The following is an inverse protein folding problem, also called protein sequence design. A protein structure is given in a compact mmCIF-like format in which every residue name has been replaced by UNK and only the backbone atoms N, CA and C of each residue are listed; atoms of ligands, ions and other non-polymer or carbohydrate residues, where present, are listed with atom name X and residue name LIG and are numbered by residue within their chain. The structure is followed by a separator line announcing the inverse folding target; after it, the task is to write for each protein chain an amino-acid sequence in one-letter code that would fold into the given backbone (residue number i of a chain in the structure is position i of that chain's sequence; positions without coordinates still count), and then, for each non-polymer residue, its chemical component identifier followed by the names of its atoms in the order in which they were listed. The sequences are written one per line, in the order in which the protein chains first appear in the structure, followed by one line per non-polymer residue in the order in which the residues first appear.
data_IF_799983432037
#
_entry.id   IF_799983432037
#
_cell.length_a   1.000
_cell.length_b   1.000
_cell.length_c   1.000
_cell.angle_alpha   90.00
_cell.angle_beta   90.00
_cell.angle_gamma   90.00
#
_symmetry.space_group_name_H-M   'P 1'
#
loop_
_entity.id
_entity.type
_entity.pdbx_description
1 polymer ?
#
# COMPACT_ATOMS: atom_id res chain seq x y z
N UNK A 1 4.93 -39.07 5.72
CA UNK A 1 4.05 -38.08 4.87
C UNK A 1 5.17 -36.35 5.03
N UNK A 2 5.51 -36.38 3.58
CA UNK A 2 6.06 -35.05 3.47
C UNK A 2 4.97 -33.78 2.63
N UNK A 3 4.53 -32.53 3.61
CA UNK A 3 3.80 -31.89 3.41
C UNK A 3 4.47 -30.47 2.89
N UNK A 4 3.88 -30.17 1.60
CA UNK A 4 4.67 -29.30 0.93
C UNK A 4 4.00 -27.62 1.54
N UNK A 5 5.20 -26.60 1.62
CA UNK A 5 4.93 -25.36 1.72
C UNK A 5 3.24 -24.67 1.65
N UNK A 6 2.74 -25.46 0.46
CA UNK A 6 1.53 -25.03 0.03
C UNK A 6 0.36 -25.47 1.16
N UNK A 7 0.88 -26.72 0.75
CA UNK A 7 -0.43 -27.42 1.98
C UNK A 7 -0.20 -27.24 3.23
N UNK A 8 0.55 -26.52 3.46
CA UNK A 8 0.81 -25.85 5.23
C UNK A 8 0.00 -24.94 5.24
N UNK A 9 -0.36 -24.15 4.05
CA UNK A 9 -0.57 -22.74 3.79
C UNK A 9 -2.15 -22.49 4.25
N UNK A 10 -2.44 -23.94 3.10
CA UNK A 10 -3.82 -24.29 3.05
C UNK A 10 -4.83 -24.81 4.69
N UNK A 11 -3.51 -25.61 4.93
CA UNK A 11 -4.43 -26.15 6.47
C UNK A 11 -4.50 -24.95 7.91
N UNK A 12 -3.10 -24.27 7.50
CA UNK A 12 -3.75 -23.43 8.71
C UNK A 12 -4.74 -22.13 8.10
N UNK A 13 -5.66 -21.75 7.33
CA UNK A 13 -6.76 -21.12 7.11
C UNK A 13 -5.73 -19.47 6.91
N UNK A 14 -4.50 -19.64 6.99
CA UNK A 14 -4.20 -17.95 6.55
C UNK A 14 -3.87 -17.63 5.27
N UNK A 15 -5.16 -17.10 5.20
CA UNK A 15 -5.35 -16.66 3.92
C UNK A 15 -5.71 -14.83 4.08
N UNK A 16 -4.64 -14.01 4.02
CA UNK A 16 -4.52 -12.98 3.63
C UNK A 16 -4.65 -13.14 2.46
N UNK A 17 -5.54 -13.37 1.68
CA UNK A 17 -5.62 -13.11 -0.23
C UNK A 17 -5.81 -11.33 -0.51
N UNK A 18 -4.71 -10.99 0.17
CA UNK A 18 -4.54 -9.45 -0.34
C UNK A 18 -4.11 -9.12 -1.94
N UNK A 19 -4.43 -8.84 -2.53
CA UNK A 19 -3.41 -8.56 -3.77
C UNK A 19 -2.14 -7.69 -3.97
N UNK A 20 -2.06 -7.75 -2.79
CA UNK A 20 -0.51 -7.28 -3.09
C UNK A 20 0.32 -7.91 -1.72
N UNK A 21 1.95 -8.23 -1.31
CA UNK A 21 2.43 -8.64 -1.05
C UNK A 21 3.47 -8.07 0.21
N UNK A 22 4.53 -8.37 1.24
CA UNK A 22 5.19 -7.47 1.85
C UNK A 22 6.36 -7.39 0.54
N UNK A 23 6.90 -5.81 0.73
CA UNK A 23 8.12 -5.63 -0.29
C UNK A 23 7.47 -4.50 -1.19
N UNK A 24 6.22 -4.49 -1.48
CA UNK A 24 5.24 -3.63 -2.42
C UNK A 24 5.21 -2.34 -2.52
N UNK A 25 5.81 -1.79 -3.55
CA UNK A 25 5.16 -0.50 -3.41
C UNK A 25 3.75 -0.02 -3.67
N UNK A 26 3.11 0.71 -3.11
CA UNK A 26 1.38 0.69 -3.34
C UNK A 26 0.94 2.22 -3.19
N UNK A 27 0.28 2.48 -4.38
CA UNK A 27 -0.52 3.82 -4.44
C UNK A 27 -1.96 3.10 -3.97
N UNK A 28 -2.34 3.50 -2.47
CA UNK A 28 -3.82 3.16 -2.53
C UNK A 28 -4.46 4.86 -2.24
N UNK A 29 -5.98 4.56 -3.03
CA UNK A 29 -7.23 5.28 -2.41
C UNK A 29 -8.09 4.90 -1.13
N UNK A 30 -7.67 6.03 -0.78
CA UNK A 30 -9.20 5.83 0.22
C UNK A 30 -10.19 6.93 -0.42
N UNK A 31 -11.23 7.15 0.13
CA UNK A 31 -12.58 7.56 0.23
C UNK A 31 -12.03 9.23 -0.23
N UNK A 32 -11.73 9.53 0.66
CA UNK A 32 -11.25 10.80 0.96
C UNK A 32 -9.47 11.71 0.21
N UNK A 33 -8.78 10.91 -0.21
CA UNK A 33 -7.18 11.04 -0.03
C UNK A 33 -6.70 10.06 -0.42
N UNK A 34 -5.31 9.87 -1.18
CA UNK A 34 -4.61 9.03 -1.29
C UNK A 34 -3.24 8.68 -0.71
N UNK A 35 -2.98 7.44 -0.61
CA UNK A 35 -1.36 7.29 0.50
C UNK A 35 -0.62 6.57 -0.16
N UNK A 36 0.51 6.77 -0.34
CA UNK A 36 1.82 5.67 -0.72
C UNK A 36 2.74 5.34 0.24
N UNK A 37 3.35 4.39 -0.18
CA UNK A 37 4.08 3.45 1.14
C UNK A 37 4.72 2.41 0.34
N UNK A 38 5.85 1.67 1.06
CA UNK A 38 6.16 0.51 1.23
C UNK A 38 5.29 -0.50 2.08
N UNK A 39 4.84 -1.82 1.89
CA UNK A 39 4.48 -2.55 2.67
C UNK A 39 5.22 -3.31 3.42
N UNK A 40 5.05 -3.19 4.80
CA UNK A 40 6.02 -4.41 5.21
C UNK A 40 5.56 -5.32 6.53
N UNK A 41 4.13 -4.89 6.80
CA UNK A 41 3.99 -6.07 7.78
C UNK A 41 2.18 -6.01 7.63
N UNK A 42 1.61 -7.48 7.57
CA UNK A 42 0.02 -7.19 7.52
C UNK A 42 -0.09 -7.92 8.84
N UNK A 43 -1.45 -7.82 9.57
CA UNK A 43 -1.22 -7.80 10.89
C UNK A 43 -2.94 -8.01 10.36
N UNK A 44 -3.83 -9.14 10.34
CA UNK A 44 -5.28 -9.04 10.12
C UNK A 44 -5.70 -8.51 9.43
N UNK A 45 -6.60 -7.42 9.26
CA UNK A 45 -7.15 -6.51 8.36
C UNK A 45 -6.28 -5.10 8.24
N UNK A 46 -5.13 -5.02 8.98
CA UNK A 46 -4.14 -4.09 8.87
C UNK A 46 -2.98 -4.08 8.18
N UNK A 47 -2.34 -3.03 7.41
CA UNK A 47 -1.28 -3.41 6.50
C UNK A 47 -0.50 -1.85 6.66
N UNK A 48 1.42 -2.49 7.12
CA UNK A 48 1.94 -1.21 7.63
C UNK A 48 2.57 -0.66 6.18
N UNK A 49 1.99 0.70 6.27
CA UNK A 49 3.50 1.27 5.47
C UNK A 49 4.67 1.86 5.59
N UNK A 50 5.91 2.14 5.21
CA UNK A 50 6.81 2.68 5.31
C UNK A 50 7.13 3.61 4.58
N UNK A 51 7.95 4.60 4.91
CA UNK A 51 8.28 5.66 3.54
C UNK A 51 6.95 5.84 2.95
N UNK A 52 5.66 6.28 3.83
CA UNK A 52 4.56 6.93 3.51
C UNK A 52 4.65 8.45 3.48
N UNK A 53 3.21 8.30 2.56
CA UNK A 53 2.93 9.28 2.15
C UNK A 53 1.46 10.11 2.41
N UNK A 54 1.19 11.10 2.68
CA UNK A 54 -0.54 11.78 2.42
C UNK A 54 -0.69 12.53 1.41
N UNK A 55 -1.40 12.08 -0.16
CA UNK A 55 -1.28 12.54 -1.32
C UNK A 55 -2.51 13.11 -1.21
N UNK A 56 -2.46 14.57 -0.72
CA UNK A 56 -3.91 15.48 -0.64
C UNK A 56 -4.21 15.71 -2.01
N UNK A 57 -3.35 16.20 -2.75
CA UNK A 57 -3.49 16.30 -4.50
C UNK A 57 -2.42 15.45 -5.31
N UNK A 58 -3.35 14.60 -6.21
CA UNK A 58 -2.49 14.08 -7.54
C UNK A 58 -2.25 15.00 -8.12
N UNK A 59 -2.92 15.98 -8.80
CA UNK A 59 -3.28 16.94 -9.95
C UNK A 59 -3.71 15.58 -10.85
N UNK A 60 -3.60 16.48 -12.18
CA UNK A 60 -4.09 15.16 -12.80
C UNK A 60 -3.70 13.64 -13.18
N UNK A 61 -4.63 12.79 -12.62
CA UNK A 61 -4.88 11.85 -11.95
C UNK A 61 -3.94 10.77 -13.15
N UNK A 62 -4.09 10.53 -14.30
CA UNK A 62 -3.40 9.73 -15.09
C UNK A 62 -1.96 9.80 -15.41
N UNK A 63 -1.48 11.44 -15.01
CA UNK A 63 0.00 11.25 -15.81
C UNK A 63 0.53 11.61 -14.12
N UNK A 64 -0.35 11.85 -13.23
CA UNK A 64 0.45 11.53 -11.88
C UNK A 64 0.80 9.74 -11.68
N UNK A 65 -0.06 8.81 -12.09
CA UNK A 65 0.27 7.79 -12.30
C UNK A 65 1.41 7.41 -13.41
N UNK A 66 1.39 7.94 -14.44
CA UNK A 66 2.46 7.66 -15.73
C UNK A 66 3.88 8.15 -14.85
N UNK A 67 3.97 9.20 -14.14
CA UNK A 67 5.23 9.77 -14.04
C UNK A 67 5.64 9.64 -12.29
N UNK A 68 4.51 9.41 -11.62
CA UNK A 68 4.96 9.19 -9.85
C UNK A 68 5.17 10.40 -9.32
N UNK A 69 4.25 11.26 -9.86
CA UNK A 69 4.46 12.70 -9.40
C UNK A 69 3.35 13.27 -9.43
N UNK A 70 3.29 14.09 -7.79
CA UNK A 70 1.65 14.30 -7.35
C UNK A 70 1.93 15.79 -6.59
N UNK A 71 1.15 16.78 -6.58
CA UNK A 71 0.60 18.15 -6.93
C UNK A 71 1.21 18.19 -5.06
N UNK A 72 0.43 17.80 -4.46
CA UNK A 72 0.37 18.01 -2.97
C UNK A 72 0.62 16.31 -2.13
N UNK A 73 2.15 16.99 -1.31
CA UNK A 73 2.47 15.43 -0.48
C UNK A 73 2.95 15.53 0.81
N UNK A 74 2.61 14.81 1.43
CA UNK A 74 3.06 15.30 3.13
C UNK A 74 3.65 13.61 3.79
N UNK A 75 4.90 13.26 3.88
CA UNK A 75 5.86 12.25 4.31
C UNK A 75 4.73 12.29 5.72
N UNK A 76 4.41 10.82 6.17
CA UNK A 76 4.27 10.40 7.41
C UNK A 76 5.27 10.31 8.28
N UNK A 77 5.64 10.97 9.29
CA UNK A 77 6.85 11.12 10.35
C UNK A 77 6.90 9.45 10.96
N UNK A 78 6.32 8.87 11.02
CA UNK A 78 6.16 7.04 10.89
C UNK A 78 5.84 6.50 10.15
N UNK A 79 5.67 5.27 10.14
CA UNK A 79 4.82 4.08 9.67
C UNK A 79 3.26 4.61 9.84
N UNK A 80 2.52 4.60 8.86
CA UNK A 80 1.08 4.31 9.07
C UNK A 80 0.65 2.99 8.80
N UNK A 81 -0.63 2.29 9.67
CA UNK A 81 -1.07 1.35 9.43
C UNK A 81 -2.75 1.75 9.11
N UNK A 82 -2.92 0.84 7.33
CA UNK A 82 -4.35 1.10 7.15
C UNK A 82 -5.08 -0.31 7.00
N UNK A 83 -6.22 0.29 7.51
CA UNK A 83 -7.28 -1.27 7.12
C UNK A 83 -7.73 -1.34 6.11
N UNK A 84 -7.52 -2.40 5.58
CA UNK A 84 -8.09 -3.23 4.08
C UNK A 84 -9.54 -3.07 3.76
N UNK A 85 -10.10 -2.87 4.73
CA UNK A 85 -11.44 -2.51 4.06
C UNK A 85 -11.79 -0.76 3.87
N UNK A 86 -11.30 -0.40 3.98
CA UNK A 86 -11.10 1.04 3.65
C UNK A 86 -10.47 1.72 2.36
N UNK A 87 -9.35 0.54 1.49
CA UNK A 87 -9.02 0.90 0.37
C UNK A 87 -10.17 1.16 -0.73
N UNK A 88 -10.30 2.27 -1.46
CA UNK A 88 -11.50 1.92 -2.49
C UNK A 88 -10.69 0.91 -3.64
N UNK A 89 -9.38 1.21 -4.02
CA UNK A 89 -8.40 0.65 -4.77
C UNK A 89 -6.99 0.81 -4.94
N UNK A 90 -6.42 0.63 -5.20
CA UNK A 90 -5.02 0.71 -5.13
C UNK A 90 -4.25 0.00 -6.61
N UNK A 91 -2.85 0.81 -6.83
CA UNK A 91 -2.11 0.54 -7.79
C UNK A 91 -0.77 0.31 -7.26
N UNK A 92 0.32 -0.60 -8.33
CA UNK A 92 1.59 -0.44 -8.00
C UNK A 92 2.39 0.54 -8.04
N UNK A 93 3.71 1.17 -7.57
CA UNK A 93 4.15 2.15 -8.10
C UNK A 93 5.61 2.00 -8.06
N UNK A 94 6.36 2.70 -9.09
CA UNK A 94 7.76 1.98 -8.20
C UNK A 94 8.64 3.27 -7.27
N UNK A 95 8.18 4.51 -7.37
CA UNK A 95 8.81 5.31 -6.58
C UNK A 95 8.00 6.25 -5.90
N UNK A 96 8.86 6.05 -4.20
CA UNK A 96 7.83 6.68 -3.40
C UNK A 96 8.32 8.33 -3.42
N UNK A 97 6.96 9.15 -2.74
CA UNK A 97 7.26 10.50 -2.78
C UNK A 97 7.81 10.61 -1.45
N UNK A 98 8.96 11.21 -1.25
CA UNK A 98 9.25 11.48 0.32
C UNK A 98 9.64 12.81 0.77
N UNK A 99 9.61 13.70 0.22
CA UNK A 99 9.65 15.33 0.58
C UNK A 99 8.50 15.64 0.11
N UNK A 100 8.28 16.54 1.03
CA UNK A 100 6.94 17.56 1.45
C UNK A 100 7.10 18.42 0.33
N UNK A 101 5.97 18.83 -0.57
CA UNK A 101 5.43 19.66 -1.83
C UNK A 101 4.00 20.25 -1.44
#
# INVERSE_FOLDING_TARGET
MEFSLKDLKELLGVKNDLPFEIGDNVFIRTVTYHITGKVTEIKGKFVKLEKAAWIADSGRFSDALKKEEFSEVEPFVNAVWINTDSIADFTFITRLPDAQK
#
